data_IF_731681907265
#
_entry.id   IF_731681907265
#
_cell.length_a   1.000
_cell.length_b   1.000
_cell.length_c   1.000
_cell.angle_alpha   90.00
_cell.angle_beta   90.00
_cell.angle_gamma   90.00
#
_symmetry.space_group_name_H-M   'P 1'
#
loop_
_entity.id
_entity.type
_entity.pdbx_description
1 polymer ?
#
# COMPACT_ATOMS: atom_id res chain seq x y z
N UNK A 1 17.60 -0.06 -29.25
CA UNK A 1 18.05 -0.93 -28.29
C UNK A 1 19.25 -0.29 -27.10
N UNK A 2 19.78 0.96 -27.37
CA UNK A 2 20.34 2.22 -26.40
C UNK A 2 19.14 2.85 -26.19
N UNK A 3 18.35 3.44 -26.77
CA UNK A 3 17.32 4.11 -26.26
C UNK A 3 16.29 3.52 -25.15
N UNK A 4 15.84 2.11 -25.64
CA UNK A 4 15.18 1.07 -24.26
C UNK A 4 15.48 1.16 -23.65
N UNK A 5 17.24 0.94 -23.39
CA UNK A 5 17.95 0.45 -22.22
C UNK A 5 18.02 2.30 -21.25
N UNK A 6 18.40 2.77 -21.89
CA UNK A 6 18.73 4.17 -21.30
C UNK A 6 17.59 5.12 -20.84
N UNK A 7 16.51 4.51 -21.22
CA UNK A 7 15.13 5.32 -20.94
C UNK A 7 14.27 3.42 -20.44
N UNK A 8 14.69 2.71 -19.63
CA UNK A 8 13.99 1.38 -19.27
C UNK A 8 13.22 1.76 -18.20
N UNK A 9 13.40 2.77 -16.99
CA UNK A 9 12.69 2.75 -15.81
C UNK A 9 11.05 3.64 -16.56
N UNK A 10 11.67 4.95 -17.62
CA UNK A 10 10.87 5.53 -17.84
C UNK A 10 9.57 4.72 -18.52
N UNK A 11 10.15 4.09 -19.26
CA UNK A 11 9.41 3.10 -20.32
C UNK A 11 8.27 2.36 -19.66
N UNK A 12 8.99 1.69 -18.65
CA UNK A 12 7.95 1.03 -17.74
C UNK A 12 7.04 2.00 -16.81
N UNK A 13 7.20 3.01 -16.51
CA UNK A 13 6.23 3.81 -15.51
C UNK A 13 5.40 4.01 -16.49
N UNK A 14 5.80 4.36 -17.55
CA UNK A 14 4.68 5.37 -18.80
C UNK A 14 3.52 3.79 -19.40
N UNK A 15 4.33 2.71 -19.88
CA UNK A 15 3.41 1.90 -20.36
C UNK A 15 2.70 0.89 -19.30
N UNK A 16 3.06 0.64 -17.90
CA UNK A 16 2.80 -0.20 -16.72
C UNK A 16 0.77 0.91 -16.87
N UNK A 17 0.75 1.90 -17.43
CA UNK A 17 -0.83 3.02 -17.53
C UNK A 17 -1.89 1.91 -18.02
N UNK A 18 -1.16 0.97 -19.09
CA UNK A 18 -2.32 0.36 -19.61
C UNK A 18 -1.59 -1.07 -20.47
N UNK A 19 -1.03 -1.57 -19.33
CA UNK A 19 -0.53 -2.84 -19.77
C UNK A 19 -1.09 -3.36 -21.25
N UNK A 20 -2.45 -4.36 -20.97
CA UNK A 20 -3.05 -4.92 -21.98
C UNK A 20 -3.04 -4.04 -23.12
N UNK A 21 -3.09 -3.16 -23.08
CA UNK A 21 -3.03 -1.62 -24.99
C UNK A 21 -1.85 -2.27 -25.19
N UNK A 22 -0.97 -1.80 -24.79
CA UNK A 22 0.58 -2.12 -25.53
C UNK A 22 0.55 -3.08 -25.74
N UNK A 23 0.35 -4.36 -24.73
CA UNK A 23 0.74 -6.18 -25.36
C UNK A 23 -0.10 -6.46 -26.99
N UNK A 24 -0.98 -5.93 -27.30
CA UNK A 24 -2.29 -6.09 -27.65
C UNK A 24 -1.54 -5.51 -29.36
N UNK A 25 -1.37 -4.47 -29.30
CA UNK A 25 -0.35 -3.36 -30.40
C UNK A 25 0.80 -4.26 -30.92
N UNK A 26 1.49 -4.37 -29.65
CA UNK A 26 3.10 -5.05 -29.82
C UNK A 26 2.69 -6.96 -30.35
N UNK A 27 2.17 -7.30 -30.23
CA UNK A 27 1.25 -8.47 -30.55
C UNK A 27 0.94 -8.09 -32.16
N UNK A 28 -0.25 -7.63 -32.49
CA UNK A 28 -0.37 -6.43 -33.67
C UNK A 28 0.52 -6.39 -34.83
N UNK A 29 2.23 -5.43 -34.12
CA UNK A 29 3.15 -5.94 -34.69
C UNK A 29 4.26 -6.94 -35.48
N UNK A 30 3.39 -8.25 -34.88
CA UNK A 30 4.59 -9.12 -34.89
C UNK A 30 6.27 -8.93 -34.05
N UNK A 31 5.86 -8.23 -32.93
CA UNK A 31 6.94 -7.64 -32.00
C UNK A 31 6.95 -8.99 -30.97
N UNK A 32 5.97 -9.88 -30.75
CA UNK A 32 5.51 -10.75 -29.80
C UNK A 32 4.69 -11.62 -30.68
N UNK A 33 4.92 -13.24 -30.60
CA UNK A 33 3.83 -14.18 -30.97
C UNK A 33 2.74 -14.17 -30.19
N UNK A 34 1.37 -15.17 -30.47
CA UNK A 34 0.67 -15.08 -29.19
C UNK A 34 1.27 -15.89 -28.67
N UNK A 35 1.72 -17.23 -28.62
CA UNK A 35 2.41 -17.64 -27.12
C UNK A 35 3.01 -17.33 -26.36
N UNK A 36 3.93 -16.19 -26.59
CA UNK A 36 4.47 -14.72 -25.73
C UNK A 36 3.62 -13.54 -24.89
N UNK A 37 2.69 -13.70 -25.97
CA UNK A 37 1.88 -12.73 -25.79
C UNK A 37 0.63 -13.34 -24.20
N UNK A 38 0.34 -14.40 -24.68
CA UNK A 38 -0.55 -14.88 -23.32
C UNK A 38 0.49 -15.63 -22.29
N UNK A 39 1.79 -16.02 -22.41
CA UNK A 39 2.73 -15.61 -21.16
C UNK A 39 2.99 -14.00 -20.19
N UNK A 40 2.78 -13.36 -21.35
CA UNK A 40 3.26 -11.72 -20.49
C UNK A 40 1.73 -11.63 -19.89
N UNK A 41 0.74 -12.00 -20.69
CA UNK A 41 -0.96 -11.55 -20.38
C UNK A 41 -1.42 -12.74 -19.29
N UNK A 42 -0.68 -13.10 -18.22
CA UNK A 42 -1.13 -14.07 -17.00
C UNK A 42 -1.61 -12.88 -16.51
N UNK A 43 -2.78 -13.54 -16.13
CA UNK A 43 -3.84 -13.24 -14.76
C UNK A 43 -3.09 -12.89 -13.70
N UNK A 44 -2.85 -11.48 -13.08
CA UNK A 44 -2.52 -11.86 -11.87
C UNK A 44 -0.92 -10.73 -11.66
N UNK A 45 -0.63 -11.12 -12.82
CA UNK A 45 1.19 -10.14 -12.90
C UNK A 45 0.26 -9.22 -12.91
N UNK A 46 1.09 -8.31 -11.58
CA UNK A 46 1.79 -6.09 -11.81
C UNK A 46 1.90 -6.16 -12.87
N UNK A 47 1.32 -4.66 -13.57
CA UNK A 47 1.23 -3.90 -14.64
C UNK A 47 2.93 -3.85 -14.79
N UNK A 48 3.95 -3.38 -14.31
CA UNK A 48 5.03 -3.10 -14.29
C UNK A 48 6.18 -4.21 -14.68
N UNK A 49 5.49 -5.49 -13.89
CA UNK A 49 5.94 -7.00 -13.96
C UNK A 49 5.77 -7.27 -15.53
N UNK A 50 4.40 -7.04 -16.47
CA UNK A 50 4.31 -7.62 -17.48
C UNK A 50 5.12 -6.56 -18.43
N UNK A 51 5.53 -5.06 -18.41
CA UNK A 51 6.05 -4.67 -19.09
C UNK A 51 7.65 -4.78 -18.87
N UNK A 52 7.77 -4.91 -17.89
CA UNK A 52 9.46 -5.55 -17.34
C UNK A 52 9.88 -6.82 -18.41
N UNK A 53 8.86 -7.82 -18.30
CA UNK A 53 8.87 -9.22 -19.26
C UNK A 53 9.27 -8.64 -20.53
N UNK A 54 7.73 -7.71 -20.81
CA UNK A 54 7.92 -7.87 -22.22
C UNK A 54 9.14 -6.66 -22.39
N UNK A 55 9.57 -5.81 -22.23
CA UNK A 55 10.98 -5.24 -22.15
C UNK A 55 11.78 -6.16 -22.27
N UNK A 56 11.87 -7.14 -21.48
CA UNK A 56 13.40 -7.82 -21.67
C UNK A 56 12.81 -8.88 -22.24
N UNK A 57 11.94 -9.46 -22.99
CA UNK A 57 11.64 -10.19 -23.77
C UNK A 57 11.81 -9.50 -25.44
N UNK A 58 11.60 -8.26 -25.53
CA UNK A 58 12.02 -7.53 -26.72
C UNK A 58 13.30 -7.46 -26.96
N UNK A 59 14.18 -7.00 -25.62
CA UNK A 59 15.66 -6.88 -25.77
C UNK A 59 15.97 -8.84 -25.98
N UNK A 60 15.43 -9.81 -25.85
CA UNK A 60 16.21 -10.61 -25.32
C UNK A 60 16.07 -10.87 -27.39
N UNK A 61 15.25 -10.38 -28.13
CA UNK A 61 14.78 -11.03 -29.38
C UNK A 61 16.10 -10.66 -30.53
N UNK A 62 16.97 -9.33 -29.85
CA UNK A 62 18.09 -8.65 -30.80
C UNK A 62 17.45 -7.35 -31.46
N UNK A 63 18.08 -6.90 -32.12
CA UNK A 63 18.23 -5.13 -32.34
C UNK A 63 17.20 -5.07 -33.25
N UNK A 64 16.71 -5.52 -34.26
CA UNK A 64 15.30 -5.70 -34.89
C UNK A 64 14.42 -5.45 -34.21
N UNK A 65 14.21 -6.17 -33.60
CA UNK A 65 12.68 -6.34 -32.51
C UNK A 65 12.98 -5.07 -31.41
N UNK A 66 13.67 -4.63 -31.16
CA UNK A 66 14.17 -3.55 -30.64
C UNK A 66 13.61 -1.85 -31.25
N UNK A 67 14.29 -2.10 -32.87
CA UNK A 67 13.54 -1.15 -33.17
C UNK A 67 12.31 -1.22 -33.82
N UNK A 68 11.85 -2.26 -34.19
CA UNK A 68 10.33 -2.10 -34.35
C UNK A 68 9.08 -1.76 -32.96
N UNK A 69 9.64 -2.17 -32.08
CA UNK A 69 9.26 -1.52 -30.79
C UNK A 69 9.40 0.02 -30.53
N UNK A 70 10.37 0.42 -30.77
CA UNK A 70 10.65 1.75 -30.63
C UNK A 70 9.61 2.48 -31.73
N UNK A 71 9.49 2.21 -33.14
CA UNK A 71 8.74 2.86 -34.11
C UNK A 71 7.28 2.45 -33.93
N UNK A 72 6.81 1.20 -33.03
CA UNK A 72 5.67 1.44 -32.65
C UNK A 72 5.30 2.34 -30.97
N UNK A 73 6.23 2.66 -29.91
CA UNK A 73 5.89 3.71 -29.20
C UNK A 73 6.12 5.01 -30.16
N UNK A 74 6.37 5.47 -31.05
CA UNK A 74 6.51 6.47 -31.65
C UNK A 74 4.97 6.57 -33.01
N UNK A 75 4.06 5.89 -32.61
CA UNK A 75 2.63 5.86 -33.42
C UNK A 75 2.18 6.64 -32.79
N UNK A 76 1.05 7.96 -33.72
CA UNK A 76 0.32 8.65 -33.19
C UNK A 76 -0.65 7.88 -31.93
N UNK A 77 -1.40 7.02 -31.89
CA UNK A 77 -2.18 6.53 -31.75
C UNK A 77 -1.87 5.94 -30.22
N UNK A 78 -0.28 5.15 -29.74
CA UNK A 78 0.48 5.58 -28.84
C UNK A 78 0.75 6.30 -28.23
N UNK A 79 1.59 7.32 -28.81
CA UNK A 79 1.46 8.66 -28.10
C UNK A 79 0.24 9.48 -27.44
N UNK A 80 -1.03 9.36 -27.85
CA UNK A 80 -2.43 9.87 -27.98
C UNK A 80 -2.98 9.33 -26.37
N UNK A 81 -2.34 7.80 -26.22
CA UNK A 81 -2.61 6.96 -25.16
C UNK A 81 -2.00 7.06 -24.01
N UNK A 82 -0.88 7.73 -24.03
CA UNK A 82 0.01 7.36 -23.45
C UNK A 82 0.98 9.08 -23.45
N UNK A 83 0.57 10.11 -22.61
CA UNK A 83 0.60 11.50 -22.86
C UNK A 83 2.00 11.61 -22.82
N UNK A 84 2.72 10.82 -21.61
CA UNK A 84 4.25 11.19 -21.39
C UNK A 84 5.06 10.63 -22.31
N UNK A 85 4.94 9.81 -23.48
CA UNK A 85 5.81 9.25 -24.35
C UNK A 85 6.64 9.90 -24.91
N UNK A 86 6.09 11.19 -24.90
CA UNK A 86 7.40 12.26 -25.81
C UNK A 86 8.59 12.51 -25.18
N UNK A 87 8.38 11.82 -23.75
CA UNK A 87 9.38 12.53 -22.99
C UNK A 87 10.50 11.56 -23.09
N UNK A 88 10.50 10.24 -23.44
CA UNK A 88 10.80 8.77 -24.11
C UNK A 88 12.15 9.65 -24.98
N UNK A 89 11.38 10.30 -26.04
CA UNK A 89 12.11 10.20 -27.31
C UNK A 89 12.20 12.20 -27.33
N UNK A 90 12.59 12.86 -26.24
CA UNK A 90 12.74 14.11 -26.31
C UNK A 90 14.29 14.38 -25.48
N UNK A 91 14.26 13.54 -24.84
CA UNK A 91 15.68 13.08 -24.34
C UNK A 91 16.95 13.59 -24.46
N UNK A 92 17.14 14.61 -25.82
CA UNK A 92 18.60 14.53 -26.18
C UNK A 92 18.09 15.82 -27.46
N UNK A 93 17.81 16.94 -26.99
CA UNK A 93 18.22 18.56 -27.31
C UNK A 93 18.62 19.26 -25.78
N UNK A 94 19.47 19.88 -25.73
CA UNK A 94 20.85 19.89 -26.71
C UNK A 94 22.09 19.85 -25.69
N UNK A 95 23.71 20.29 -26.18
CA UNK A 95 24.26 19.82 -26.67
C UNK A 95 26.12 19.46 -25.90
N UNK A 96 26.17 18.35 -25.73
CA UNK A 96 27.64 17.98 -25.57
C UNK A 96 28.50 17.09 -26.66
N UNK A 97 28.98 18.24 -27.24
CA UNK A 97 30.02 17.43 -27.80
C UNK A 97 31.44 17.02 -26.92
N UNK A 98 31.60 15.26 -27.00
CA UNK A 98 32.40 14.89 -27.22
C UNK A 98 33.07 13.67 -27.92
N UNK A 99 33.40 14.35 -28.99
CA UNK A 99 34.46 12.96 -29.65
C UNK A 99 35.79 12.66 -29.12
N UNK A 100 35.91 11.90 -28.49
CA UNK A 100 37.59 11.42 -28.36
C UNK A 100 38.27 10.69 -30.48
N UNK A 101 39.10 11.77 -30.77
CA UNK A 101 40.08 11.16 -31.42
C UNK A 101 41.19 12.15 -31.08
N UNK A 102 41.77 11.27 -30.62
CA UNK A 102 43.79 11.59 -30.66
C UNK A 102 44.33 12.62 -31.38
N UNK A 103 45.23 13.54 -30.25
CA UNK A 103 46.29 13.76 -31.10
C UNK A 103 46.95 15.33 -30.93
N UNK A 104 47.63 15.15 -29.81
CA UNK A 104 48.88 16.28 -30.15
C UNK A 104 49.07 17.82 -29.43
N UNK A 105 49.97 18.23 -28.16
CA UNK A 105 50.80 19.00 -27.77
C UNK A 105 50.32 20.71 -28.03
N UNK A 106 50.16 21.54 -27.25
CA UNK A 106 50.38 22.96 -27.24
C UNK A 106 50.10 23.65 -25.97
N UNK A 107 50.87 24.32 -25.42
CA UNK A 107 50.44 25.04 -24.25
C UNK A 107 49.88 26.37 -24.00
N UNK A 108 49.38 26.67 -22.84
CA UNK A 108 49.73 28.13 -22.34
C UNK A 108 47.82 29.06 -21.71
N UNK A 109 48.48 28.92 -20.15
CA UNK A 109 47.93 30.18 -19.78
C UNK A 109 46.38 30.45 -19.23
N UNK A 110 46.18 30.44 -17.86
CA UNK A 110 45.57 30.62 -16.84
C UNK A 110 45.24 32.62 -17.14
N UNK A 111 44.49 33.39 -15.88
CA UNK A 111 42.99 32.58 -15.67
C UNK A 111 41.93 33.59 -15.51
N UNK A 112 40.89 33.41 -14.82
CA UNK A 112 40.19 34.43 -13.68
C UNK A 112 38.66 34.84 -14.03
N UNK A 113 37.62 34.55 -13.57
CA UNK A 113 36.45 35.30 -12.61
C UNK A 113 35.71 34.64 -11.63
N UNK A 114 35.75 34.98 -10.83
CA UNK A 114 34.65 34.59 -9.61
C UNK A 114 33.57 35.14 -9.96
N UNK A 115 32.61 33.98 -9.41
CA UNK A 115 30.70 34.37 -8.57
C UNK A 115 30.64 33.15 -8.19
N UNK A 116 30.14 33.19 -6.71
CA UNK A 116 29.96 32.54 -6.05
C UNK A 116 28.97 32.00 -6.61
N UNK A 117 28.76 30.31 -6.81
CA UNK A 117 27.38 29.78 -7.05
C UNK A 117 26.90 28.82 -5.55
N UNK A 118 26.35 29.28 -4.97
CA UNK A 118 25.86 28.80 -3.88
C UNK A 118 25.16 27.46 -4.31
N UNK A 119 25.56 26.19 -3.72
CA UNK A 119 24.55 25.04 -3.87
C UNK A 119 23.02 24.96 -3.06
N UNK A 120 22.48 25.32 -4.10
CA UNK A 120 20.71 24.97 -3.98
C UNK A 120 21.01 23.39 -3.45
N UNK A 121 21.20 22.80 -2.51
CA UNK A 121 20.83 21.94 -1.34
C UNK A 121 19.45 21.50 -1.66
N UNK A 122 19.49 20.25 -2.18
CA UNK A 122 18.04 19.49 -2.52
C UNK A 122 17.67 19.09 -1.19
N UNK A 123 16.91 19.90 -0.22
CA UNK A 123 16.27 19.19 1.09
C UNK A 123 15.67 17.90 0.45
N UNK A 124 16.10 16.77 1.20
CA UNK A 124 15.40 15.18 0.91
C UNK A 124 15.10 15.12 1.90
N UNK A 125 13.95 15.89 2.21
CA UNK A 125 12.35 15.99 3.55
C UNK A 125 12.09 14.90 2.56
N UNK A 126 10.83 14.30 2.80
CA UNK A 126 9.52 13.94 2.86
C UNK A 126 8.55 14.23 3.13
N UNK A 127 8.08 15.37 2.16
CA UNK A 127 7.08 16.17 2.25
C UNK A 127 5.56 15.36 3.55
N UNK A 128 4.95 16.13 4.43
CA UNK A 128 4.00 15.63 5.34
C UNK A 128 2.73 16.01 4.81
N UNK A 129 1.87 15.13 5.17
CA UNK A 129 0.49 15.64 5.01
C UNK A 129 0.11 16.87 5.80
N UNK A 130 -1.11 17.94 5.66
CA UNK A 130 -1.50 18.26 6.09
C UNK A 130 -2.29 18.05 7.24
N UNK A 131 -2.41 18.48 8.93
CA UNK A 131 -3.16 17.86 9.44
C UNK A 131 -3.41 18.60 10.25
N UNK A 132 -4.07 19.81 10.69
CA UNK A 132 -4.34 21.17 11.02
C UNK A 132 -6.07 21.56 11.25
N UNK A 133 -6.68 20.53 10.58
CA UNK A 133 -8.27 20.72 10.38
C UNK A 133 -8.78 20.59 11.39
N UNK A 134 -10.14 21.27 12.09
CA UNK A 134 -11.25 20.60 13.57
C UNK A 134 -12.66 20.26 12.79
N UNK A 135 -12.88 19.17 12.76
CA UNK A 135 -12.19 18.22 13.10
C UNK A 135 -11.28 17.74 12.11
N UNK A 136 -10.21 16.88 12.17
CA UNK A 136 -9.10 16.27 11.34
C UNK A 136 -9.96 15.54 10.42
N UNK A 137 -11.15 14.90 10.78
CA UNK A 137 -11.91 14.41 9.75
C UNK A 137 -12.76 12.80 10.47
N UNK A 138 -13.25 12.73 9.72
CA UNK A 138 -14.13 11.04 10.77
C UNK A 138 -13.27 9.87 10.67
N UNK A 139 -13.52 9.52 12.14
CA UNK A 139 -12.87 7.97 12.40
C UNK A 139 -13.97 7.16 12.45
N UNK A 140 -14.15 6.41 11.50
CA UNK A 140 -15.16 5.44 11.87
C UNK A 140 -14.65 4.06 12.80
N UNK A 141 -15.56 3.85 13.50
CA UNK A 141 -15.65 2.17 14.03
C UNK A 141 -16.64 1.37 14.16
N UNK A 142 -16.31 0.46 13.26
CA UNK A 142 -17.30 -0.70 12.94
C UNK A 142 -16.96 -2.09 13.91
N UNK A 143 -17.72 -1.97 14.85
CA UNK A 143 -17.41 -3.08 16.30
C UNK A 143 -18.58 -4.46 16.18
N UNK A 144 -18.14 -5.43 15.35
CA UNK A 144 -19.28 -6.48 15.38
C UNK A 144 -18.46 -7.30 16.42
N UNK A 145 -19.37 -7.56 17.64
CA UNK A 145 -19.68 -7.99 18.69
C UNK A 145 -20.03 -9.78 18.23
N UNK A 146 -21.74 -9.56 18.22
CA UNK A 146 -22.74 -10.89 18.47
C UNK A 146 -23.28 -10.94 17.08
N UNK A 147 -22.84 -12.34 16.33
CA UNK A 147 -23.03 -12.89 15.42
C UNK A 147 -23.77 -14.26 15.76
N UNK A 148 -24.46 -14.61 14.51
CA UNK A 148 -25.16 -15.96 14.01
C UNK A 148 -24.69 -17.63 14.63
N UNK A 149 -24.08 -17.25 14.13
CA UNK A 149 -23.19 -18.91 13.76
C UNK A 149 -21.71 -18.49 14.44
N UNK A 150 -21.26 -17.55 14.30
CA UNK A 150 -19.82 -17.42 14.39
C UNK A 150 -19.68 -16.99 16.32
N UNK A 151 -18.71 -17.37 16.71
CA UNK A 151 -18.19 -16.92 18.15
C UNK A 151 -18.57 -15.74 18.65
N UNK A 152 -19.23 -15.26 19.83
CA UNK A 152 -18.84 -13.86 20.26
C UNK A 152 -17.68 -12.98 20.13
N UNK A 153 -17.15 -11.78 20.37
CA UNK A 153 -16.46 -11.23 20.39
C UNK A 153 -16.30 -10.54 21.64
N UNK A 154 -16.03 -11.51 22.73
CA UNK A 154 -15.86 -10.46 24.22
C UNK A 154 -14.65 -9.79 23.86
N UNK A 155 -14.55 -8.65 24.67
CA UNK A 155 -13.58 -8.02 25.13
C UNK A 155 -13.14 -6.84 23.59
N UNK A 156 -13.87 -6.64 22.79
CA UNK A 156 -14.26 -5.82 21.75
C UNK A 156 -14.57 -4.27 22.60
N UNK A 157 -15.22 -4.33 23.22
CA UNK A 157 -15.43 -3.09 23.72
C UNK A 157 -14.61 -2.35 24.92
N UNK A 158 -13.41 -3.35 25.14
CA UNK A 158 -12.37 -2.33 25.47
C UNK A 158 -11.45 -2.02 24.13
N UNK A 159 -11.17 -2.65 22.91
CA UNK A 159 -10.70 -1.73 22.04
C UNK A 159 -11.78 -0.41 21.83
N UNK A 160 -12.75 -0.49 21.38
CA UNK A 160 -13.42 0.35 20.94
C UNK A 160 -13.69 1.57 22.03
N UNK A 161 -13.57 1.33 23.43
CA UNK A 161 -13.13 2.46 24.51
C UNK A 161 -11.59 3.42 24.30
N UNK A 162 -10.89 2.67 23.72
CA UNK A 162 -9.48 2.78 23.96
C UNK A 162 -9.16 3.51 22.24
N UNK A 163 -9.68 3.07 21.26
CA UNK A 163 -9.88 3.81 20.06
C UNK A 163 -10.55 5.06 19.86
N UNK A 164 -12.00 5.19 20.56
CA UNK A 164 -12.53 6.25 20.49
C UNK A 164 -11.68 7.10 21.42
N UNK A 165 -11.55 6.57 22.54
CA UNK A 165 -10.22 7.92 23.16
C UNK A 165 -9.11 9.00 22.70
N UNK A 166 -8.39 7.62 21.41
CA UNK A 166 -7.24 7.99 21.22
C UNK A 166 -7.59 8.90 20.31
N UNK A 167 -8.92 8.32 18.99
CA UNK A 167 -9.29 9.36 17.99
C UNK A 167 -9.83 10.38 18.42
N UNK A 168 -10.64 10.63 19.19
CA UNK A 168 -11.14 11.97 20.24
C UNK A 168 -10.01 13.03 20.15
N UNK A 169 -9.05 12.07 21.12
CA UNK A 169 -7.67 13.36 21.46
C UNK A 169 -7.08 13.91 20.38
N UNK A 170 -6.75 12.74 19.41
CA UNK A 170 -6.63 13.23 18.38
C UNK A 170 -7.40 14.45 17.31
N UNK A 171 -8.31 14.95 17.44
CA UNK A 171 -9.18 15.69 17.47
C UNK A 171 -9.97 15.86 16.13
N UNK A 172 -10.05 13.80 15.71
CA UNK A 172 -11.00 12.96 14.70
C UNK A 172 -12.46 13.27 15.45
N UNK A 173 -13.32 13.33 14.36
CA UNK A 173 -15.19 13.00 14.73
C UNK A 173 -15.07 11.36 15.01
N UNK A 174 -15.13 10.88 15.74
CA UNK A 174 -15.49 9.47 16.08
C UNK A 174 -16.90 9.15 16.35
N UNK A 175 -17.09 8.23 15.43
CA UNK A 175 -18.70 7.72 14.73
C UNK A 175 -18.32 5.90 15.07
N UNK A 176 -19.33 5.47 16.31
CA UNK A 176 -19.19 4.05 16.57
C UNK A 176 -19.96 3.27 15.86
N UNK A 177 -20.03 2.38 15.57
CA UNK A 177 -21.06 1.22 14.93
C UNK A 177 -21.26 0.00 15.51
N UNK A 178 -22.21 -0.30 16.26
CA UNK A 178 -22.16 -1.45 16.94
C UNK A 178 -22.88 -2.55 15.84
N UNK A 179 -22.43 -3.92 15.68
CA UNK A 179 -23.07 -5.04 15.37
C UNK A 179 -23.95 -5.19 13.91
N UNK A 180 -22.79 -3.97 12.76
CA UNK A 180 -23.08 -4.22 11.67
C UNK A 180 -23.26 -5.61 10.92
N UNK A 181 -24.62 -5.39 10.21
CA UNK A 181 -24.71 -6.72 9.25
C UNK A 181 -23.99 -6.30 8.45
N UNK A 182 -23.93 -7.19 6.85
CA UNK A 182 -23.27 -6.78 5.89
C UNK A 182 -22.99 -6.02 4.89
N UNK A 183 -24.58 -6.13 4.53
CA UNK A 183 -25.44 -5.01 4.15
C UNK A 183 -24.96 -3.51 4.82
N UNK A 184 -25.70 -3.17 5.81
CA UNK A 184 -25.91 -2.19 6.66
C UNK A 184 -24.16 -1.41 6.82
N UNK A 185 -22.87 -2.43 6.60
CA UNK A 185 -21.37 -2.02 6.75
C UNK A 185 -21.26 -1.66 5.73
N UNK A 186 -21.93 -1.99 4.44
CA UNK A 186 -21.43 -1.37 3.05
C UNK A 186 -22.16 0.33 3.12
N UNK A 187 -23.32 0.12 3.36
CA UNK A 187 -23.96 1.60 2.83
C UNK A 187 -23.24 2.44 3.96
N UNK A 188 -23.15 2.54 4.95
CA UNK A 188 -22.65 2.97 6.30
C UNK A 188 -20.85 3.41 5.43
N UNK A 189 -20.21 2.63 5.01
CA UNK A 189 -18.80 2.66 4.37
C UNK A 189 -18.78 3.86 3.11
N UNK A 190 -20.07 3.50 2.27
CA UNK A 190 -20.69 4.41 1.18
C UNK A 190 -20.77 5.48 1.45
N UNK A 191 -21.96 5.68 2.69
CA UNK A 191 -21.74 7.44 3.06
C UNK A 191 -20.82 7.90 3.53
N UNK A 192 -19.68 7.33 4.27
CA UNK A 192 -18.99 7.71 4.68
C UNK A 192 -17.76 8.33 3.43
N UNK A 193 -17.75 7.27 2.59
CA UNK A 193 -16.96 7.94 1.68
C UNK A 193 -17.41 8.84 0.36
N UNK A 194 -18.85 9.03 0.83
CA UNK A 194 -19.46 10.65 0.04
C UNK A 194 -19.44 11.50 0.92
N UNK A 195 -19.09 11.41 2.12
CA UNK A 195 -19.00 12.68 2.88
C UNK A 195 -17.52 13.86 2.64
N UNK A 196 -17.96 14.87 3.18
CA UNK A 196 -16.83 15.82 3.20
C UNK A 196 -15.84 15.87 4.60
N UNK A 197 -14.70 15.81 3.87
CA UNK A 197 -13.77 15.32 5.27
C UNK A 197 -12.67 16.58 5.68
N UNK A 198 -12.09 16.33 6.68
CA UNK A 198 -11.28 17.38 7.34
C UNK A 198 -9.81 17.32 6.13
N UNK A 199 -8.91 16.50 7.07
CA UNK A 199 -7.67 16.23 6.51
C UNK A 199 -7.28 15.14 6.53
N UNK A 200 -8.04 13.89 7.27
CA UNK A 200 -7.87 12.59 6.95
C UNK A 200 -9.28 11.81 7.22
N UNK A 201 -9.14 10.71 6.93
CA UNK A 201 -10.31 9.69 7.23
C UNK A 201 -9.51 8.21 7.77
N UNK A 202 -9.87 7.81 9.04
CA UNK A 202 -9.72 6.52 9.63
C UNK A 202 -11.32 6.11 9.93
N UNK A 203 -10.67 4.12 9.48
CA UNK A 203 -11.87 3.83 10.21
C UNK A 203 -10.93 2.42 10.58
N UNK A 204 -11.37 2.13 11.46
CA UNK A 204 -11.29 0.74 12.24
C UNK A 204 -12.41 -0.08 12.41
N UNK A 205 -11.59 -0.74 11.87
CA UNK A 205 -12.68 -2.57 11.88
C UNK A 205 -12.44 -3.66 13.06
N UNK A 206 -13.10 -3.95 13.71
CA UNK A 206 -12.93 -4.92 14.80
C UNK A 206 -14.47 -6.26 14.44
N UNK A 207 -13.76 -7.22 13.29
CA UNK A 207 -15.41 -8.14 13.44
C UNK A 207 -14.06 -10.14 13.48
N UNK A 208 -15.24 -10.41 12.82
CA UNK A 208 -14.43 -11.88 12.45
C UNK A 208 -13.61 -11.45 11.32
N UNK A 209 -12.70 -12.75 10.88
CA UNK A 209 -12.42 -12.52 9.32
C UNK A 209 -11.59 -13.69 8.79
N UNK A 210 -11.14 -13.46 7.43
CA UNK A 210 -10.72 -14.97 7.00
C UNK A 210 -9.70 -14.04 6.06
N UNK A 211 -9.09 -14.59 4.76
CA UNK A 211 -8.23 -13.73 4.12
C UNK A 211 -9.31 -13.39 2.83
N UNK A 212 -8.87 -11.61 2.74
CA UNK A 212 -9.74 -10.89 1.84
C UNK A 212 -10.77 -10.79 2.32
N UNK A 213 -11.52 -10.82 3.63
CA UNK A 213 -12.70 -10.41 4.00
C UNK A 213 -13.27 -10.54 5.49
N UNK A 214 -13.77 -9.92 5.43
CA UNK A 214 -14.59 -9.51 7.29
C UNK A 214 -15.71 -10.08 7.47
N UNK A 215 -16.34 -10.55 8.26
CA UNK A 215 -17.87 -10.59 8.49
C UNK A 215 -19.03 -9.32 8.87
N UNK A 216 -20.03 -9.45 8.75
CA UNK A 216 -21.26 -8.55 9.06
C UNK A 216 -21.44 -9.77 10.57
N UNK A 217 -22.26 -9.35 11.01
CA UNK A 217 -22.82 -9.84 12.46
C UNK A 217 -24.02 -10.96 12.01
N UNK A 218 -24.49 -10.87 10.59
CA UNK A 218 -25.27 -12.29 9.71
C UNK A 218 -24.71 -13.28 9.17
N UNK A 219 -23.04 -13.08 9.06
CA UNK A 219 -22.07 -14.15 8.83
C UNK A 219 -21.84 -13.65 7.50
N UNK A 220 -22.38 -12.80 7.05
CA UNK A 220 -22.25 -12.66 5.59
C UNK A 220 -20.69 -11.76 5.48
N UNK A 221 -20.14 -12.23 4.07
CA UNK A 221 -18.61 -11.87 3.81
C UNK A 221 -18.83 -10.50 3.17
N UNK A 222 -18.15 -9.63 3.76
CA UNK A 222 -17.47 -8.23 3.25
C UNK A 222 -15.96 -8.21 2.76
N UNK A 223 -15.88 -8.34 1.51
CA UNK A 223 -14.92 -8.33 0.82
C UNK A 223 -14.14 -7.25 0.97
N UNK A 224 -12.24 -6.80 1.14
CA UNK A 224 -11.71 -5.74 1.34
C UNK A 224 -11.95 -4.84 0.56
N UNK A 225 -12.38 -5.05 -0.69
CA UNK A 225 -12.35 -3.92 -1.68
C UNK A 225 -13.72 -3.56 -1.52
N UNK A 226 -15.03 -4.19 -0.70
CA UNK A 226 -16.11 -3.30 -0.16
C UNK A 226 -15.42 -2.22 1.16
N UNK A 227 -14.56 -2.51 1.67
CA UNK A 227 -14.32 -1.65 2.68
C UNK A 227 -13.57 -0.22 2.06
N UNK A 228 -12.51 -0.68 0.84
CA UNK A 228 -11.72 0.48 0.73
C UNK A 228 -12.40 1.14 -0.72
N UNK A 229 -12.85 0.61 -2.09
CA UNK A 229 -13.89 1.28 -2.98
C UNK A 229 -14.61 2.08 -2.55
N UNK A 230 -15.34 2.72 -1.81
CA UNK A 230 -15.83 3.61 -1.57
C UNK A 230 -15.13 5.08 -1.66
N UNK A 231 -13.45 5.01 -0.72
CA UNK A 231 -12.74 5.94 -0.71
C UNK A 231 -11.91 6.03 -2.17
N UNK A 232 -12.21 5.23 -2.62
CA UNK A 232 -11.31 5.66 -4.24
C UNK A 232 -11.70 6.79 -4.95
N UNK A 233 -10.77 7.58 -5.71
CA UNK A 233 -10.90 9.14 -5.99
C UNK A 233 -11.57 9.40 -5.39
N UNK A 234 -11.80 9.54 -4.18
CA UNK A 234 -12.49 10.43 -2.66
C UNK A 234 -10.99 10.91 -2.40
N UNK A 235 -11.42 11.78 -1.28
CA UNK A 235 -10.07 12.56 -0.60
C UNK A 235 -9.06 12.53 -1.14
N UNK A 236 -8.77 13.44 -2.18
CA UNK A 236 -7.74 13.12 -2.99
C UNK A 236 -6.54 14.24 -2.30
N UNK A 237 -5.29 13.27 -2.26
CA UNK A 237 -3.86 14.13 -1.38
C UNK A 237 -4.24 13.99 0.04
N UNK A 238 -5.65 13.10 0.79
CA UNK A 238 -5.99 12.98 2.02
C UNK A 238 -5.71 11.23 2.49
N UNK A 239 -4.65 11.62 3.76
CA UNK A 239 -4.81 10.21 4.13
C UNK A 239 -6.01 9.47 4.15
N UNK A 240 -6.18 7.77 4.10
CA UNK A 240 -7.34 7.18 4.18
C UNK A 240 -6.44 5.57 5.08
N UNK A 241 -6.55 5.93 6.30
CA UNK A 241 -6.02 5.25 7.53
C UNK A 241 -7.00 3.75 8.08
N UNK A 242 -6.68 2.71 7.58
CA UNK A 242 -7.57 1.49 7.96
C UNK A 242 -6.99 0.62 9.01
N UNK A 243 -7.30 0.64 10.07
CA UNK A 243 -6.81 -0.03 11.40
C UNK A 243 -7.61 -1.57 11.35
N UNK A 244 -7.15 -2.89 10.51
CA UNK A 244 -8.15 -4.03 10.74
C UNK A 244 -8.09 -4.81 11.71
N UNK A 245 -8.57 -5.21 12.81
CA UNK A 245 -8.65 -6.24 14.21
C UNK A 245 -9.73 -7.45 13.31
N UNK A 246 -9.32 -8.20 12.86
CA UNK A 246 -9.66 -9.52 12.25
C UNK A 246 -8.52 -10.88 11.79
N UNK A 247 -9.42 -11.80 12.01
CA UNK A 247 -8.47 -12.96 11.42
C UNK A 247 -8.37 -12.69 10.21
N UNK A 248 -7.18 -13.34 9.56
CA UNK A 248 -6.86 -13.58 8.28
C UNK A 248 -6.82 -14.87 7.45
N UNK A 249 -7.35 -16.11 8.56
CA UNK A 249 -7.14 -17.27 8.22
C UNK A 249 -6.99 -18.06 9.72
N UNK A 250 -6.89 -19.35 9.23
CA UNK A 250 -7.33 -20.29 10.58
C UNK A 250 -5.88 -20.62 11.40
N UNK A 251 -4.49 -20.52 10.85
CA UNK A 251 -3.43 -21.15 11.14
C UNK A 251 -3.02 -20.27 12.64
N UNK A 252 -2.07 -20.95 13.38
CA UNK A 252 -1.36 -20.33 14.51
C UNK A 252 0.20 -19.77 14.62
N UNK A 253 0.19 -18.52 14.79
CA UNK A 253 1.86 -18.61 14.60
C UNK A 253 2.73 -19.26 14.98
N UNK A 254 3.29 -20.22 14.74
CA UNK A 254 4.62 -21.04 16.06
C UNK A 254 5.45 -19.78 15.76
N UNK A 255 6.25 -20.54 17.38
CA UNK A 255 7.48 -19.74 17.65
C UNK A 255 8.65 -20.42 16.82
N UNK A 256 8.42 -20.32 15.77
CA UNK A 256 9.65 -20.90 14.91
C UNK A 256 10.47 -22.06 15.34
N UNK A 257 10.81 -23.52 14.37
CA UNK A 257 11.57 -23.02 13.22
C UNK A 257 11.04 -23.70 11.77
N UNK A 258 11.88 -22.97 10.95
CA UNK A 258 10.73 -22.95 9.55
C UNK A 258 10.87 -24.79 8.49
N UNK A 259 9.65 -24.45 7.73
CA UNK A 259 9.46 -24.71 6.43
C UNK A 259 8.20 -24.72 6.41
N UNK A 260 7.84 -23.61 5.70
CA UNK A 260 6.06 -23.62 4.90
C UNK A 260 6.10 -23.39 3.28
N UNK A 261 6.20 -24.31 2.64
CA UNK A 261 5.95 -24.09 1.12
C UNK A 261 4.01 -23.14 1.27
N UNK A 262 4.28 -21.91 0.67
CA UNK A 262 3.22 -20.93 0.87
C UNK A 262 2.05 -21.25 -0.19
N UNK A 263 1.22 -21.67 -0.73
CA UNK A 263 -0.16 -21.41 -1.94
C UNK A 263 -0.71 -20.22 -1.79
N UNK A 264 -0.56 -19.72 -2.71
CA UNK A 264 -1.54 -18.20 -2.75
C UNK A 264 -2.64 -18.65 -2.26
N UNK A 265 -3.26 -18.29 -0.93
CA UNK A 265 -4.61 -17.66 -0.65
C UNK A 265 -5.20 -16.79 -1.45
N UNK A 266 -6.48 -16.37 -1.61
CA UNK A 266 -7.03 -14.96 -1.64
C UNK A 266 -6.21 -13.77 -0.98
N UNK A 267 -5.34 -12.97 -1.27
CA UNK A 267 -4.78 -11.67 -0.53
C UNK A 267 -5.52 -10.75 -0.61
N UNK A 268 -5.18 -9.91 0.61
CA UNK A 268 -6.03 -8.68 0.99
C UNK A 268 -5.25 -7.38 -0.23
N UNK A 269 -5.67 -7.08 -0.63
CA UNK A 269 -5.41 -5.93 -1.79
C UNK A 269 -5.98 -4.69 -1.42
N UNK A 270 -4.45 -4.02 -1.25
CA UNK A 270 -4.68 -2.34 -1.03
C UNK A 270 -5.02 -1.90 -2.52
N UNK A 271 -6.19 -0.62 -2.30
CA UNK A 271 -6.14 0.29 -3.58
C UNK A 271 -5.21 0.65 -4.32
N UNK A 272 -5.06 0.18 -5.43
CA UNK A 272 -3.82 1.08 -6.38
C UNK A 272 -3.94 2.37 -6.13
N UNK A 273 -5.23 3.48 -5.42
CA UNK A 273 -5.15 4.70 -5.45
C UNK A 273 -3.87 5.04 -4.66
N UNK A 274 -3.19 6.46 -4.58
CA UNK A 274 -2.63 6.99 -3.31
C UNK A 274 -3.32 7.50 -2.33
N UNK A 275 -2.07 7.22 -1.27
CA UNK A 275 -2.68 8.09 -0.11
C UNK A 275 -3.58 6.83 1.22
N UNK A 276 -3.20 5.73 1.04
CA UNK A 276 -3.98 4.35 1.74
C UNK A 276 -2.95 3.77 2.85
N UNK A 277 -3.50 3.59 3.77
CA UNK A 277 -2.50 3.16 4.57
C UNK A 277 -3.64 1.39 5.28
N UNK A 278 -3.58 0.96 5.00
CA UNK A 278 -3.99 -0.32 6.03
C UNK A 278 -3.25 -0.99 6.87
N UNK A 279 -3.31 -1.21 7.88
CA UNK A 279 -2.96 -1.70 9.06
C UNK A 279 -3.78 -3.18 9.63
N UNK A 280 -3.54 -4.33 8.92
CA UNK A 280 -3.65 -5.55 9.62
C UNK A 280 -3.10 -6.18 11.15
N UNK A 281 -4.01 -6.66 11.49
CA UNK A 281 -3.91 -7.35 13.10
C UNK A 281 -2.88 -8.35 13.39
N UNK A 282 -2.84 -8.89 11.70
CA UNK A 282 -2.46 -10.32 12.04
C UNK A 282 -1.81 -10.36 10.03
N UNK A 283 -0.50 -11.08 10.27
CA UNK A 283 -0.31 -11.49 8.71
C UNK A 283 -1.27 -12.84 8.40
N UNK A 284 -1.13 -12.76 6.80
CA UNK A 284 -2.04 -13.34 6.10
C UNK A 284 -1.73 -14.62 6.26
N UNK A 285 -3.20 -15.64 6.05
CA UNK A 285 -3.54 -17.19 6.93
C UNK A 285 -3.83 -17.05 8.26
N UNK A 286 -3.37 -16.13 9.02
CA UNK A 286 -2.96 -16.19 10.46
C UNK A 286 -4.12 -15.86 11.47
N UNK A 287 -4.70 -16.33 12.75
CA UNK A 287 -5.28 -15.94 13.58
C UNK A 287 -4.86 -14.78 14.05
N UNK A 288 -5.78 -13.99 15.09
CA UNK A 288 -5.40 -12.36 15.74
C UNK A 288 -5.61 -12.78 17.61
N UNK A 289 -5.10 -12.58 18.33
CA UNK A 289 -4.98 -12.93 19.48
C UNK A 289 -5.92 -11.61 20.32
N UNK A 290 -7.04 -12.13 21.32
CA UNK A 290 -7.50 -10.62 21.75
C UNK A 290 -7.95 -11.77 23.52
N UNK A 291 -7.75 -11.13 24.82
CA UNK A 291 -8.13 -10.96 25.93
C UNK A 291 -9.43 -10.25 26.09
N UNK A 292 -10.30 -10.94 26.63
CA UNK A 292 -11.22 -11.09 26.95
C UNK A 292 -12.00 -9.79 28.10
N UNK A 293 -10.47 -9.51 28.73
CA UNK A 293 -10.58 -8.63 29.98
C UNK A 293 -10.13 -7.53 29.23
N UNK A 294 -9.13 -7.25 28.85
CA UNK A 294 -8.01 -6.38 28.43
C UNK A 294 -7.93 -5.57 26.52
N UNK A 295 -8.81 -6.82 26.18
CA UNK A 295 -8.84 -6.11 24.66
C UNK A 295 -7.78 -6.91 23.42
N UNK A 296 -8.03 -6.64 22.18
CA UNK A 296 -6.70 -7.31 21.15
C UNK A 296 -5.43 -6.65 21.23
N UNK A 297 -4.50 -7.88 21.35
CA UNK A 297 -3.29 -7.38 21.51
C UNK A 297 -2.58 -6.25 20.53
N UNK A 298 -3.47 -6.20 19.39
CA UNK A 298 -2.63 -5.27 18.21
C UNK A 298 -3.73 -3.77 18.53
N UNK A 299 -4.98 -3.82 19.03
CA UNK A 299 -5.65 -2.51 19.07
C UNK A 299 -5.09 -1.84 20.51
N UNK A 300 -4.94 -2.52 21.60
CA UNK A 300 -4.20 -1.81 22.77
C UNK A 300 -2.94 -1.37 22.80
N UNK A 301 -1.83 -2.10 21.70
CA UNK A 301 -0.91 -1.68 21.79
C UNK A 301 -0.92 -0.58 20.68
N UNK A 302 -1.59 -0.20 19.49
CA UNK A 302 -2.04 0.98 18.69
C UNK A 302 -2.24 1.71 19.00
N UNK A 303 -3.25 1.61 20.19
CA UNK A 303 -3.67 2.95 20.78
C UNK A 303 -2.57 3.50 21.95
N UNK A 304 -1.78 2.36 22.02
CA UNK A 304 -0.53 2.87 23.17
C UNK A 304 0.34 3.85 22.86
N UNK A 305 0.66 2.99 21.44
CA UNK A 305 2.02 3.38 20.55
C UNK A 305 1.52 5.08 20.21
N UNK A 306 0.21 5.11 19.55
CA UNK A 306 -0.45 6.18 18.87
C UNK A 306 -0.36 7.24 20.45
N UNK A 307 -0.71 7.24 22.05
CA UNK A 307 -0.59 8.32 22.70
C UNK A 307 0.96 8.36 23.16
N UNK A 308 1.84 7.53 23.17
CA UNK A 308 3.48 7.57 23.26
C UNK A 308 4.26 8.53 21.35
N UNK A 309 3.17 7.82 20.47
CA UNK A 309 4.30 8.35 19.78
C UNK A 309 4.04 9.86 18.91
N UNK A 310 2.75 10.05 18.94
CA UNK A 310 1.94 11.29 18.25
C UNK A 310 2.63 12.58 19.13
N UNK A 311 2.80 12.79 20.31
CA UNK A 311 3.30 13.94 21.03
C UNK A 311 4.73 13.82 20.91
N UNK A 312 5.45 12.76 20.45
CA UNK A 312 6.95 12.98 19.88
C UNK A 312 7.32 13.48 18.83
N UNK A 313 5.99 13.66 17.73
CA UNK A 313 5.68 14.05 15.86
C UNK A 313 6.43 13.01 15.40
N UNK A 314 6.45 11.44 15.72
CA UNK A 314 6.86 9.86 15.21
C UNK A 314 5.53 10.23 14.19
N UNK A 315 5.85 9.73 13.09
CA UNK A 315 4.97 9.24 11.95
C UNK A 315 4.47 8.03 11.96
N UNK A 316 2.84 8.31 11.15
CA UNK A 316 2.28 6.78 11.53
C UNK A 316 2.91 5.23 11.09
N UNK A 317 4.17 5.21 10.48
CA UNK A 317 4.93 4.21 9.79
C UNK A 317 5.54 3.79 10.89
N UNK A 318 6.77 4.74 11.49
CA UNK A 318 7.21 4.57 12.74
C UNK A 318 6.32 4.00 13.97
N UNK A 319 5.38 4.56 14.30
CA UNK A 319 4.20 4.46 15.71
C UNK A 319 4.10 2.82 15.06
N UNK A 320 3.80 2.45 14.00
CA UNK A 320 3.11 1.06 13.10
C UNK A 320 4.54 -0.33 13.42
N UNK A 321 5.57 0.37 12.95
CA UNK A 321 6.99 -0.31 13.96
C UNK A 321 6.74 -0.79 14.76
N UNK A 322 6.99 0.27 15.81
CA UNK A 322 7.15 0.02 17.15
C UNK A 322 5.80 -0.48 17.60
N UNK A 323 3.85 -0.93 17.29
CA UNK A 323 2.93 -1.90 17.27
C UNK A 323 3.75 -3.30 16.85
N UNK A 324 4.82 -3.46 15.92
CA UNK A 324 5.06 -4.45 15.26
C UNK A 324 5.82 -5.46 16.33
N UNK A 325 6.16 -4.64 16.70
CA UNK A 325 7.65 -4.69 18.12
C UNK A 325 7.27 -5.23 19.26
N UNK A 326 6.23 -4.17 19.57
CA UNK A 326 5.48 -4.81 20.93
C UNK A 326 4.44 -6.29 20.99
N UNK A 327 3.73 -5.94 19.69
CA UNK A 327 3.02 -7.13 19.17
C UNK A 327 3.99 -8.13 19.15
N UNK A 328 4.60 -8.59 18.40
CA UNK A 328 5.80 -9.66 18.29
C UNK A 328 6.31 -10.60 19.54
N UNK A 329 6.44 -8.98 20.94
CA UNK A 329 7.07 -9.77 21.93
C UNK A 329 6.17 -10.88 22.18
N UNK A 330 5.04 -10.52 22.21
CA UNK A 330 3.42 -11.25 23.06
C UNK A 330 3.55 -12.70 22.75
N UNK A 331 3.45 -13.58 23.94
CA UNK A 331 3.04 -15.00 23.62
C UNK A 331 2.04 -15.27 24.58
N UNK A 332 0.87 -16.43 24.07
CA UNK A 332 0.12 -17.26 24.79
C UNK A 332 0.50 -18.88 24.85
N UNK A 333 0.60 -19.45 25.56
CA UNK A 333 0.54 -20.97 25.45
C UNK A 333 -1.15 -21.32 25.54
N UNK A 334 -1.15 -22.11 24.31
CA UNK A 334 -2.48 -22.88 24.37
C UNK A 334 -2.15 -24.38 24.49
N UNK A 335 -3.07 -25.24 24.44
CA UNK A 335 -3.37 -26.89 24.12
C UNK A 335 -3.62 -27.17 23.02
N UNK A 336 -2.99 -27.81 22.36
CA UNK A 336 -3.07 -27.94 20.77
C UNK A 336 -3.60 -29.61 21.22
N UNK A 337 -4.62 -30.11 20.60
CA UNK A 337 -5.47 -31.07 20.90
C UNK A 337 -5.55 -32.36 20.14
N UNK A 338 -4.95 -31.46 18.82
CA UNK A 338 -4.15 -32.91 17.87
C UNK A 338 -2.61 -33.42 18.38
N UNK A 339 -1.90 -32.07 18.52
CA UNK A 339 -0.63 -32.67 19.12
C UNK A 339 -0.11 -33.12 20.49
N UNK A 340 -1.36 -32.99 21.43
CA UNK A 340 -1.26 -33.31 22.62
C UNK A 340 -0.17 -32.71 23.63
N UNK A 341 -0.31 -31.65 23.41
CA UNK A 341 1.22 -30.63 23.84
C UNK A 341 0.21 -29.66 24.50
N UNK A 342 1.40 -28.51 25.06
CA UNK A 342 1.40 -27.07 25.08
C UNK A 342 2.19 -26.42 24.11
N UNK A 343 1.15 -25.61 22.93
CA UNK A 343 2.53 -25.04 22.31
C UNK A 343 2.32 -23.44 23.03
N UNK A 344 3.03 -22.66 21.89
CA UNK A 344 3.23 -21.03 22.03
C UNK A 344 2.34 -20.71 20.60
N UNK A 345 1.81 -19.60 20.86
CA UNK A 345 1.21 -18.61 19.82
C UNK A 345 1.91 -17.59 19.58
N UNK A 346 2.85 -16.81 18.83
CA UNK A 346 2.71 -15.82 18.49
C UNK A 346 1.75 -14.42 17.74
N UNK A 347 2.18 -13.71 17.25
CA UNK A 347 1.38 -12.85 16.17
C UNK A 347 1.82 -11.39 15.39
N UNK A 348 1.80 -11.25 14.42
CA UNK A 348 2.77 -9.86 13.69
C UNK A 348 1.40 -9.73 12.79
N UNK A 349 1.31 -7.91 13.37
CA UNK A 349 0.73 -7.65 12.46
C UNK A 349 0.94 -7.03 11.15
N UNK A 350 0.76 -6.66 10.34
CA UNK A 350 0.97 -6.57 9.03
C UNK A 350 0.30 -5.00 8.18
N UNK A 351 1.11 -4.14 8.61
CA UNK A 351 0.85 -2.84 7.95
C UNK A 351 1.30 -2.96 6.25
N UNK A 352 0.08 -2.33 5.30
CA UNK A 352 1.25 -1.97 3.82
C UNK A 352 0.47 -0.68 3.34
N UNK A 353 0.84 -0.08 2.78
CA UNK A 353 0.02 1.53 2.36
C UNK A 353 1.07 1.77 0.98
N UNK A 354 -0.16 2.69 0.60
CA UNK A 354 0.33 3.67 -0.67
C UNK A 354 0.52 5.17 -0.70
N UNK A 355 0.99 5.42 0.98
CA UNK A 355 0.84 6.74 1.44
C UNK A 355 2.26 7.77 0.64
N UNK A 356 2.15 8.48 0.27
CA UNK A 356 2.61 9.66 -0.46
C UNK A 356 3.76 10.67 -0.24
N UNK A 357 3.09 10.95 1.39
CA UNK A 357 3.86 11.22 2.67
C UNK A 357 3.80 10.94 3.69
N UNK A 358 4.66 11.99 4.54
CA UNK A 358 4.54 11.68 5.71
C UNK A 358 3.78 11.84 6.70
N UNK A 359 2.52 10.81 7.56
CA UNK A 359 1.15 10.86 7.82
C UNK A 359 1.62 11.08 9.45
N UNK A 360 1.69 12.47 10.18
CA UNK A 360 2.09 12.43 11.57
C UNK A 360 0.44 12.79 12.08
N UNK A 361 -0.22 12.19 13.16
CA UNK A 361 -0.83 12.53 13.96
C UNK A 361 -0.95 14.04 15.18
N UNK A 362 -0.90 15.28 14.51
CA UNK A 362 -1.02 16.32 15.57
C UNK A 362 -1.35 16.02 16.88
N UNK A 363 -0.96 15.65 18.09
CA UNK A 363 -2.65 16.72 18.81
C UNK A 363 -3.00 18.28 19.25
N UNK A 364 -3.69 18.18 18.71
CA UNK A 364 -4.42 19.74 19.05
C UNK A 364 -4.14 20.33 20.25
N UNK A 365 -4.16 21.60 19.95
CA UNK A 365 -4.22 22.43 21.04
C UNK A 365 -5.28 22.55 21.93
N UNK A 366 -5.08 22.49 23.30
CA UNK A 366 -5.82 22.17 24.34
C UNK A 366 -6.88 23.55 24.93
#
# INVERSE_FOLDING_TARGET
MQTLRENKTLIIEILAAEPDFILQHVQQANIVNLREYNNLSVAGHPPETIIINLLDKVMNKGPAKCLDFVALLQQPKIIDTYSRMDEVFNNLTAPSDHTFSTGTRGPYTTPSTDTTGQAVGMSSEVCQYRMTSLPRGHCLIINNVHFNELGERKGSDKDVEQLQEVFQWLGFKVTVLLDQTAVQAREELKRFGGETHGDAFVCCVLSHGDNGVIYGTDDEPISTNDLFSPFKGTLIGKPKAFFIQACRGKDIQAGVQLEADVNPGPQIYIPADADFLVAMATVEDHCSFRDPTSGSWFIQTLCKQLKQGCPRGDDILTILTQVNRDVSQKDVRYWDKKAREHKQAKQMPEPKYTLTKRLVFTVPPQ
#
